data_IF_769872705637
#
_entry.id   IF_769872705637
#
_cell.length_a   1.000
_cell.length_b   1.000
_cell.length_c   1.000
_cell.angle_alpha   90.00
_cell.angle_beta   90.00
_cell.angle_gamma   90.00
#
_symmetry.space_group_name_H-M   'P 1'
#
loop_
_entity.id
_entity.type
_entity.pdbx_description
1 polymer ?
#
# COMPACT_ATOMS: atom_id res chain seq x y z
N UNK A 1 -20.37 10.74 -17.79
CA UNK A 1 -20.75 9.03 -18.01
C UNK A 1 -19.54 8.49 -17.88
N UNK A 2 -19.19 7.67 -16.80
CA UNK A 2 -17.69 7.00 -16.78
C UNK A 2 -18.50 5.19 -17.89
N UNK A 3 -17.20 4.77 -18.64
CA UNK A 3 -18.03 3.86 -19.27
C UNK A 3 -17.17 2.66 -18.88
N UNK A 4 -17.80 1.92 -17.51
CA UNK A 4 -17.17 0.81 -17.37
C UNK A 4 -16.16 0.13 -18.99
N UNK A 5 -14.72 -0.15 -18.67
CA UNK A 5 -14.61 -1.30 -19.95
C UNK A 5 -14.90 -2.45 -19.43
N UNK A 6 -16.24 -3.08 -20.35
CA UNK A 6 -16.14 -4.44 -19.67
C UNK A 6 -15.06 -5.34 -20.26
N UNK A 7 -14.28 -5.54 -19.26
CA UNK A 7 -12.84 -6.36 -19.52
C UNK A 7 -13.52 -8.16 -18.73
N UNK A 8 -13.87 -8.52 -19.94
CA UNK A 8 -14.32 -9.68 -20.01
C UNK A 8 -12.94 -10.58 -19.82
N UNK A 9 -12.07 -10.72 -18.66
CA UNK A 9 -11.10 -11.17 -18.51
C UNK A 9 -11.34 -12.46 -18.48
N UNK A 10 -12.04 -13.16 -19.33
CA UNK A 10 -12.82 -14.90 -19.54
C UNK A 10 -11.55 -14.96 -20.21
N UNK A 11 -10.34 -16.13 -19.64
CA UNK A 11 -9.59 -16.58 -20.14
C UNK A 11 -10.10 -17.86 -20.85
N UNK A 12 -9.04 -17.86 -21.71
CA UNK A 12 -9.35 -18.92 -23.16
C UNK A 12 -9.74 -20.42 -22.62
N UNK A 13 -10.65 -20.85 -23.05
CA UNK A 13 -10.94 -22.57 -22.46
C UNK A 13 -9.76 -23.43 -22.01
N UNK A 14 -9.07 -23.44 -23.90
CA UNK A 14 -7.57 -24.04 -23.61
C UNK A 14 -6.58 -23.38 -22.53
N UNK A 15 -6.54 -22.18 -21.90
CA UNK A 15 -5.53 -21.56 -21.32
C UNK A 15 -6.41 -22.10 -19.50
N UNK A 16 -7.36 -22.55 -19.67
CA UNK A 16 -7.48 -22.80 -18.06
C UNK A 16 -7.90 -24.33 -17.96
N UNK A 17 -7.55 -25.23 -18.52
CA UNK A 17 -7.28 -26.48 -19.16
C UNK A 17 -5.57 -26.54 -18.86
N UNK A 18 -4.69 -25.90 -19.84
CA UNK A 18 -3.16 -25.95 -19.87
C UNK A 18 -2.97 -25.48 -18.27
N UNK A 19 -3.88 -24.54 -17.77
CA UNK A 19 -2.70 -24.08 -16.09
C UNK A 19 -3.56 -24.95 -14.98
N UNK A 20 -4.33 -25.36 -15.14
CA UNK A 20 -5.16 -26.44 -14.13
C UNK A 20 -4.28 -28.10 -14.44
N UNK A 21 -3.40 -28.48 -15.42
CA UNK A 21 -3.76 -29.49 -15.00
C UNK A 21 -1.70 -29.42 -15.91
N UNK A 22 -1.49 -28.27 -15.73
CA UNK A 22 -0.17 -27.97 -15.46
C UNK A 22 0.26 -28.09 -14.10
N UNK A 23 -0.09 -27.01 -13.15
CA UNK A 23 -0.22 -27.17 -11.48
C UNK A 23 -0.55 -28.16 -11.26
N UNK A 24 -1.19 -29.62 -11.89
CA UNK A 24 -1.54 -30.42 -11.15
C UNK A 24 0.00 -31.29 -11.33
N UNK A 25 0.25 -31.65 -12.52
CA UNK A 25 1.52 -31.79 -13.13
C UNK A 25 2.82 -30.99 -12.16
N UNK A 26 2.78 -30.48 -11.85
CA UNK A 26 4.20 -29.33 -10.88
C UNK A 26 3.88 -30.04 -9.72
N UNK A 27 2.52 -29.96 -9.07
CA UNK A 27 2.20 -30.80 -7.79
C UNK A 27 3.26 -32.34 -7.66
N UNK A 28 2.83 -33.13 -8.75
CA UNK A 28 3.11 -34.40 -8.88
C UNK A 28 4.44 -34.51 -8.85
N UNK A 29 5.06 -33.61 -9.91
CA UNK A 29 6.58 -33.42 -9.93
C UNK A 29 7.38 -32.95 -8.49
N UNK A 30 6.30 -32.14 -7.78
CA UNK A 30 7.14 -31.46 -6.55
C UNK A 30 6.82 -33.06 -5.37
N UNK A 31 5.95 -33.71 -5.27
CA UNK A 31 6.07 -35.21 -4.81
C UNK A 31 6.59 -35.46 -4.78
N UNK A 32 6.65 -36.27 -6.64
CA UNK A 32 7.53 -37.16 -6.59
C UNK A 32 9.42 -36.53 -6.17
N UNK A 33 9.85 -35.49 -7.06
CA UNK A 33 11.36 -35.19 -7.05
C UNK A 33 11.43 -34.67 -5.69
N UNK A 34 10.67 -33.75 -4.91
CA UNK A 34 11.09 -33.75 -3.85
C UNK A 34 11.02 -34.68 -2.49
N UNK A 35 10.08 -35.79 -2.73
CA UNK A 35 9.33 -36.38 -1.32
C UNK A 35 9.77 -37.56 -1.50
N UNK A 36 9.78 -38.51 -2.75
CA UNK A 36 9.95 -39.61 -3.28
C UNK A 36 10.95 -40.22 -3.44
N UNK A 37 11.10 -39.49 -4.73
CA UNK A 37 12.44 -39.91 -5.82
C UNK A 37 12.88 -41.54 -6.53
N UNK A 38 12.13 -42.10 -5.73
CA UNK A 38 12.76 -43.20 -5.75
C UNK A 38 12.01 -44.31 -7.28
N UNK A 39 12.49 -44.92 -8.00
CA UNK A 39 14.07 -45.64 -8.01
C UNK A 39 15.27 -44.25 -8.89
N UNK A 40 14.73 -43.48 -9.22
CA UNK A 40 15.83 -42.43 -10.45
C UNK A 40 16.71 -42.04 -8.89
N UNK A 41 16.31 -41.35 -7.88
CA UNK A 41 17.07 -41.12 -7.04
C UNK A 41 16.61 -41.04 -5.65
N UNK A 42 16.82 -40.64 -4.23
CA UNK A 42 16.26 -40.51 -3.06
C UNK A 42 15.42 -39.32 -2.81
N UNK A 43 15.33 -38.64 -3.77
CA UNK A 43 14.41 -37.07 -3.37
C UNK A 43 14.97 -36.53 -2.52
N UNK A 44 14.50 -34.76 -2.92
CA UNK A 44 15.82 -33.60 -2.15
C UNK A 44 15.22 -33.82 -0.74
N UNK A 45 14.54 -33.92 -0.18
CA UNK A 45 14.13 -34.32 1.18
C UNK A 45 15.31 -34.98 1.62
N UNK A 46 15.41 -35.98 1.34
CA UNK A 46 16.37 -37.23 2.02
C UNK A 46 17.67 -36.89 1.85
N UNK A 47 18.22 -35.92 0.46
CA UNK A 47 19.75 -35.04 0.48
C UNK A 47 19.59 -34.10 1.31
N UNK A 48 18.99 -33.49 1.40
CA UNK A 48 18.65 -32.04 2.87
C UNK A 48 19.12 -33.19 4.03
N UNK A 49 18.22 -34.00 4.22
CA UNK A 49 18.25 -34.80 5.52
C UNK A 49 20.05 -35.14 5.91
N UNK A 50 20.34 -35.66 4.82
CA UNK A 50 21.68 -36.04 4.64
C UNK A 50 22.93 -35.62 4.68
N UNK A 51 22.66 -34.22 3.97
CA UNK A 51 23.50 -32.77 4.04
C UNK A 51 23.43 -32.16 5.32
N UNK A 52 22.50 -32.37 6.12
CA UNK A 52 22.57 -31.59 7.42
C UNK A 52 22.90 -32.64 8.98
N UNK A 53 22.82 -34.13 8.13
CA UNK A 53 23.72 -35.26 8.87
C UNK A 53 24.80 -35.14 9.38
N UNK A 54 25.48 -35.07 7.65
CA UNK A 54 26.74 -35.54 7.40
C UNK A 54 27.92 -34.48 7.24
N UNK A 55 27.45 -33.02 6.62
CA UNK A 55 27.99 -32.12 5.85
C UNK A 55 27.92 -30.85 6.64
N UNK A 56 26.84 -30.20 7.56
CA UNK A 56 26.56 -29.28 7.06
C UNK A 56 26.99 -29.24 9.30
N UNK A 57 27.76 -28.77 9.01
CA UNK A 57 28.27 -28.23 10.79
C UNK A 57 27.16 -27.24 11.11
N UNK A 58 26.26 -27.12 12.40
CA UNK A 58 25.04 -27.03 12.99
C UNK A 58 25.46 -25.62 13.18
N UNK A 59 26.88 -25.49 13.49
CA UNK A 59 27.57 -23.78 13.82
C UNK A 59 27.42 -23.14 12.46
N UNK A 60 28.60 -23.90 11.54
CA UNK A 60 28.12 -23.01 10.10
C UNK A 60 26.90 -22.45 9.47
N UNK A 61 26.26 -23.06 9.67
CA UNK A 61 24.37 -22.96 9.24
C UNK A 61 23.98 -21.41 10.18
N UNK A 62 24.35 -21.56 11.06
CA UNK A 62 23.75 -20.76 11.94
C UNK A 62 24.66 -19.31 11.96
N UNK A 63 25.89 -19.18 11.51
CA UNK A 63 26.79 -18.17 11.74
C UNK A 63 26.23 -17.48 9.98
N UNK A 64 26.04 -18.50 8.85
CA UNK A 64 24.68 -17.62 8.00
C UNK A 64 23.95 -17.16 8.20
N UNK A 65 22.95 -17.55 8.78
CA UNK A 65 21.35 -17.16 9.24
C UNK A 65 21.61 -15.64 9.86
N UNK A 66 22.85 -16.31 11.34
CA UNK A 66 22.99 -14.81 12.15
C UNK A 66 23.82 -13.30 10.85
N UNK A 67 24.58 -13.94 10.57
CA UNK A 67 25.19 -12.92 9.38
C UNK A 67 23.94 -12.38 8.84
N UNK A 68 23.42 -12.63 7.88
CA UNK A 68 22.36 -12.39 7.35
C UNK A 68 21.05 -11.45 7.98
N UNK A 69 21.01 -12.29 9.32
CA UNK A 69 20.30 -11.18 10.12
C UNK A 69 20.67 -10.02 10.47
N UNK A 70 21.85 -9.97 10.90
CA UNK A 70 22.54 -8.48 11.48
C UNK A 70 22.78 -7.68 10.00
N UNK A 71 23.07 -8.18 8.61
CA UNK A 71 23.45 -7.31 7.81
C UNK A 71 21.71 -6.95 7.18
N UNK A 72 20.64 -7.51 7.53
CA UNK A 72 18.83 -6.97 7.38
C UNK A 72 18.73 -6.24 8.13
N UNK A 73 19.55 -6.24 9.33
CA UNK A 73 18.62 -5.39 10.92
C UNK A 73 19.86 -4.19 10.50
N UNK A 74 21.11 -4.08 10.00
CA UNK A 74 21.85 -3.08 10.67
C UNK A 74 22.54 -1.95 9.19
N UNK A 75 21.83 -2.58 7.70
CA UNK A 75 22.14 -2.02 7.19
C UNK A 75 21.30 -0.46 6.80
N UNK A 76 19.66 -0.87 7.24
CA UNK A 76 19.00 0.06 7.16
C UNK A 76 19.75 1.32 7.95
N UNK A 77 20.32 1.51 8.58
CA UNK A 77 21.10 2.28 9.33
C UNK A 77 22.02 3.15 8.50
N UNK A 78 22.93 2.51 7.47
CA UNK A 78 23.62 2.61 6.43
C UNK A 78 22.76 4.08 5.40
N UNK A 79 21.64 3.95 5.53
CA UNK A 79 21.00 4.59 4.68
C UNK A 79 20.98 6.21 4.83
N UNK A 80 21.42 7.01 3.68
CA UNK A 80 21.72 8.31 4.38
C UNK A 80 20.57 8.80 3.76
N UNK A 81 19.93 9.49 5.18
CA UNK A 81 19.05 10.84 4.68
C UNK A 81 19.23 11.98 3.63
N UNK A 82 17.78 12.03 2.96
CA UNK A 82 17.93 13.20 1.65
C UNK A 82 18.08 14.34 2.47
N UNK A 83 18.46 15.31 2.00
CA UNK A 83 18.80 16.97 2.20
C UNK A 83 17.60 17.79 2.25
N UNK A 84 17.15 18.78 2.81
CA UNK A 84 16.27 19.43 2.97
C UNK A 84 15.86 19.87 1.52
N UNK A 85 14.30 20.06 1.91
CA UNK A 85 13.36 20.14 0.42
C UNK A 85 13.57 21.72 0.01
N UNK A 86 13.65 22.08 -1.49
CA UNK A 86 13.47 23.42 -1.86
C UNK A 86 11.83 24.02 -1.57
N UNK A 87 11.68 24.16 -0.73
CA UNK A 87 10.56 25.16 -0.39
C UNK A 87 8.82 24.13 -0.02
N UNK A 88 7.60 25.02 0.08
CA UNK A 88 6.47 24.12 -0.20
C UNK A 88 5.75 24.31 -1.43
N UNK A 89 5.47 22.82 -1.63
CA UNK A 89 4.57 22.92 -3.36
C UNK A 89 3.03 22.21 -3.20
N UNK A 90 2.76 22.71 -1.73
CA UNK A 90 1.39 22.01 -1.59
C UNK A 90 0.37 22.67 -2.28
N UNK A 91 0.19 23.69 -3.05
CA UNK A 91 -0.77 24.26 -4.15
C UNK A 91 -0.80 23.35 -5.15
N UNK A 92 -0.07 22.62 -6.20
CA UNK A 92 0.02 21.87 -7.14
C UNK A 92 0.02 20.32 -6.80
N UNK A 93 -0.35 20.09 -5.53
CA UNK A 93 -0.84 18.47 -4.54
C UNK A 93 -1.92 18.68 -4.19
N UNK A 94 -2.87 17.70 -4.75
CA UNK A 94 -4.11 17.29 -4.09
C UNK A 94 -3.65 16.32 -2.84
N UNK A 95 -4.77 16.77 -1.67
CA UNK A 95 -4.89 15.79 -0.65
C UNK A 95 -6.09 14.94 -0.93
N UNK A 96 -5.65 13.90 -0.76
CA UNK A 96 -6.78 12.60 -0.78
C UNK A 96 -6.67 12.15 0.57
N UNK A 97 -8.29 12.11 1.27
CA UNK A 97 -8.48 11.12 2.31
C UNK A 97 -9.36 10.07 2.09
N UNK A 98 -9.49 9.26 2.02
CA UNK A 98 -10.39 8.01 2.33
C UNK A 98 -11.25 7.74 3.46
N UNK A 99 -12.13 8.36 3.59
CA UNK A 99 -13.01 7.87 5.31
C UNK A 99 -14.00 6.81 5.14
N UNK A 100 -14.84 6.39 6.47
CA UNK A 100 -15.56 5.15 6.85
C UNK A 100 -15.89 5.43 8.22
N UNK A 101 -16.91 6.00 8.36
CA UNK A 101 -17.76 6.68 9.51
C UNK A 101 -16.68 7.75 10.41
N UNK A 102 -16.01 8.26 9.43
CA UNK A 102 -14.92 9.39 9.89
C UNK A 102 -15.42 10.66 10.70
N UNK A 103 -16.64 10.99 10.42
CA UNK A 103 -17.26 12.19 11.16
C UNK A 103 -17.30 12.25 12.36
N UNK A 104 -16.74 11.35 13.63
CA UNK A 104 -16.43 12.15 14.73
C UNK A 104 -14.74 12.68 15.02
N UNK A 105 -14.00 11.99 14.02
CA UNK A 105 -12.69 12.73 14.26
C UNK A 105 -12.26 13.52 12.91
N UNK A 106 -12.77 13.29 11.72
CA UNK A 106 -12.49 13.92 10.49
C UNK A 106 -12.50 15.62 10.75
N UNK A 107 -12.96 16.40 11.63
CA UNK A 107 -12.85 17.70 11.74
C UNK A 107 -11.13 18.12 12.20
N UNK A 108 -10.78 17.50 13.47
CA UNK A 108 -9.41 17.70 13.70
C UNK A 108 -8.14 17.33 12.96
N UNK A 109 -8.47 16.22 11.69
CA UNK A 109 -7.74 16.35 10.35
C UNK A 109 -8.14 16.63 9.62
N UNK A 110 -8.90 17.68 9.38
CA UNK A 110 -9.42 18.56 8.41
C UNK A 110 -8.53 20.00 9.07
N UNK A 111 -8.43 20.61 9.94
CA UNK A 111 -7.78 21.32 11.06
C UNK A 111 -6.79 21.60 11.30
N UNK A 112 -5.88 20.53 10.70
CA UNK A 112 -4.57 19.94 11.01
C UNK A 112 -4.34 20.29 9.16
N UNK A 113 -5.20 19.67 8.33
CA UNK A 113 -4.85 19.91 6.73
C UNK A 113 -4.64 20.94 6.25
N UNK A 114 -5.95 22.04 6.73
CA UNK A 114 -6.21 23.06 6.62
C UNK A 114 -4.78 24.16 6.53
N UNK A 115 -4.03 23.15 7.19
CA UNK A 115 -2.61 24.94 7.53
C UNK A 115 -1.83 24.11 6.44
N UNK A 116 -1.44 23.64 5.76
CA UNK A 116 -0.60 23.12 4.84
C UNK A 116 -1.47 22.93 3.21
N UNK A 117 -2.66 22.47 3.21
CA UNK A 117 -3.04 22.60 1.85
C UNK A 117 -4.64 23.75 1.96
N UNK A 118 -4.87 24.45 0.79
CA UNK A 118 -6.07 25.43 0.38
C UNK A 118 -7.51 23.94 0.47
N UNK A 119 -8.51 24.61 0.93
CA UNK A 119 -9.44 23.93 1.07
C UNK A 119 -9.73 23.01 -0.20
N UNK A 120 -10.07 23.92 -1.29
CA UNK A 120 -9.80 23.82 -2.68
C UNK A 120 -9.01 22.24 -2.91
N UNK A 121 -7.99 22.06 -3.06
CA UNK A 121 -7.22 20.91 -2.73
C UNK A 121 -7.45 20.24 -2.13
N UNK A 122 -8.71 19.59 -1.38
CA UNK A 122 -8.47 18.70 -0.11
C UNK A 122 -10.41 17.91 -1.03
N UNK A 123 -9.81 16.61 -0.45
CA UNK A 123 -10.42 15.74 -1.50
C UNK A 123 -11.03 14.66 -0.25
N UNK A 124 -11.98 14.40 0.45
CA UNK A 124 -12.64 13.39 1.11
C UNK A 124 -13.27 12.77 0.49
N UNK A 125 -12.96 10.98 0.23
CA UNK A 125 -13.71 10.38 -0.38
C UNK A 125 -14.42 9.25 0.89
N UNK A 126 -15.35 9.44 1.10
CA UNK A 126 -16.07 8.75 2.02
C UNK A 126 -16.95 6.96 1.32
N UNK A 127 -16.69 6.57 1.95
CA UNK A 127 -17.08 5.10 1.57
C UNK A 127 -17.62 4.06 2.65
N UNK A 128 -18.49 2.94 1.45
CA UNK A 128 -19.05 2.33 2.53
C UNK A 128 -20.19 1.13 1.51
N UNK A 129 -20.57 0.35 2.09
CA UNK A 129 -21.40 -0.74 1.53
C UNK A 129 -22.77 -0.02 1.23
N UNK A 130 -23.30 0.77 0.94
CA UNK A 130 -24.71 1.65 1.06
C UNK A 130 -24.67 2.69 -0.16
N UNK A 131 -25.93 2.71 -0.78
CA UNK A 131 -26.41 3.27 -1.62
C UNK A 131 -26.37 4.78 -1.15
N UNK A 132 -26.81 4.93 -0.04
CA UNK A 132 -26.54 6.40 1.24
C UNK A 132 -25.24 6.45 2.34
N UNK A 133 -24.68 7.86 2.31
CA UNK A 133 -23.94 7.84 3.33
C UNK A 133 -24.54 7.23 4.70
N UNK A 134 -22.90 6.87 5.18
CA UNK A 134 -23.53 5.96 6.67
C UNK A 134 -23.33 6.86 8.02
N UNK A 135 -23.27 8.34 7.84
CA UNK A 135 -22.82 9.06 8.45
C UNK A 135 -22.68 10.49 7.98
N UNK A 136 -23.19 11.37 8.94
CA UNK A 136 -22.53 13.12 9.00
C UNK A 136 -21.51 13.75 8.24
N UNK A 137 -20.60 12.86 7.69
CA UNK A 137 -19.41 13.49 7.67
C UNK A 137 -19.09 14.32 6.19
N UNK A 138 -20.51 14.40 5.13
CA UNK A 138 -20.66 15.26 4.17
C UNK A 138 -20.93 17.06 4.98
N UNK A 139 -21.77 16.76 6.28
CA UNK A 139 -22.15 18.08 6.92
C UNK A 139 -20.72 18.43 7.28
N UNK A 140 -19.25 18.10 7.87
CA UNK A 140 -18.54 18.64 8.82
C UNK A 140 -17.24 19.26 7.31
N UNK A 141 -17.49 18.14 5.71
CA UNK A 141 -16.64 18.55 4.58
C UNK A 141 -17.29 19.92 4.26
N UNK A 142 -18.80 20.44 4.25
CA UNK A 142 -19.65 21.57 4.01
C UNK A 142 -18.81 22.70 5.12
N UNK A 143 -18.82 22.39 6.24
CA UNK A 143 -18.44 23.38 7.31
C UNK A 143 -16.95 23.89 6.96
N UNK A 144 -16.02 22.62 6.82
CA UNK A 144 -14.50 23.34 6.31
C UNK A 144 -14.48 23.87 4.84
N UNK A 145 -15.48 23.71 3.77
CA UNK A 145 -15.65 24.09 2.87
C UNK A 145 -14.68 22.96 1.95
N UNK A 146 -14.39 21.46 2.17
CA UNK A 146 -13.78 20.76 1.25
C UNK A 146 -14.37 20.12 0.61
N UNK A 147 -13.61 19.13 -0.04
CA UNK A 147 -14.45 18.80 -1.57
C UNK A 147 -14.81 17.03 -0.85
N UNK A 148 -15.97 17.08 -1.22
CA UNK A 148 -16.59 15.22 -0.92
C UNK A 148 -17.10 14.86 -1.39
N UNK A 149 -16.93 13.80 -1.71
CA UNK A 149 -17.05 12.03 -2.43
C UNK A 149 -17.19 10.80 -1.82
N UNK A 150 -19.03 10.88 -2.00
CA UNK A 150 -19.56 9.48 -1.73
C UNK A 150 -19.47 8.02 -2.91
N UNK A 151 -18.64 7.06 -2.44
CA UNK A 151 -18.52 5.50 -2.92
C UNK A 151 -19.36 4.50 -2.35
N UNK A 152 -20.29 4.54 -3.23
CA UNK A 152 -21.14 3.60 -2.63
C UNK A 152 -20.45 1.67 -2.36
N UNK A 153 -19.39 1.95 -2.80
CA UNK A 153 -18.38 0.31 -2.25
C UNK A 153 -17.49 0.74 -1.37
N UNK A 154 -17.55 0.09 -0.26
CA UNK A 154 -16.88 -0.17 0.92
C UNK A 154 -15.77 -1.05 0.68
N UNK A 155 -14.67 -0.32 0.07
CA UNK A 155 -12.93 -0.66 -0.18
C UNK A 155 -12.81 1.03 -0.09
N UNK A 156 -11.58 0.91 0.66
CA UNK A 156 -10.46 2.00 1.21
C UNK A 156 -9.58 2.06 -0.42
N UNK A 157 -9.42 0.93 -0.93
CA UNK A 157 -8.93 0.93 -2.36
C UNK A 157 -9.55 1.52 -3.78
N UNK A 158 -10.55 1.50 -3.19
CA UNK A 158 -12.05 1.68 -4.31
C UNK A 158 -12.05 3.11 -4.39
N UNK A 159 -12.32 3.66 -3.05
CA UNK A 159 -12.12 5.07 -2.65
C UNK A 159 -10.91 5.85 -3.28
N UNK A 160 -9.94 5.00 -2.84
CA UNK A 160 -8.61 5.94 -3.49
C UNK A 160 -8.97 6.32 -5.18
N UNK A 161 -9.23 4.73 -5.28
CA UNK A 161 -9.07 4.72 -7.29
C UNK A 161 -10.26 6.16 -7.36
N UNK A 162 -11.53 6.14 -7.43
CA UNK A 162 -12.38 7.42 -7.18
C UNK A 162 -12.01 8.31 -7.13
N UNK A 163 -11.25 8.95 -5.66
CA UNK A 163 -10.75 9.47 -5.76
C UNK A 163 -9.27 10.21 -6.70
N UNK A 164 -8.64 9.66 -7.22
CA UNK A 164 -7.34 9.85 -7.95
C UNK A 164 -8.01 9.97 -9.42
N UNK A 165 -9.47 9.88 -9.77
CA UNK A 165 -10.18 9.92 -11.11
C UNK A 165 -10.74 11.73 -10.79
N UNK A 166 -10.97 12.14 -9.54
CA UNK A 166 -11.22 13.20 -9.63
C UNK A 166 -10.65 13.88 -9.50
N UNK A 167 -8.97 13.97 -8.83
CA UNK A 167 -8.36 14.68 -8.96
C UNK A 167 -7.33 14.52 -9.77
N UNK A 168 -7.68 13.94 -10.92
CA UNK A 168 -6.55 14.04 -12.07
C UNK A 168 -5.69 15.17 -12.80
N UNK A 169 -6.41 16.63 -12.36
CA UNK A 169 -5.86 17.91 -12.89
C UNK A 169 -4.50 18.26 -12.05
N UNK A 170 -4.40 17.78 -10.87
CA UNK A 170 -3.65 17.72 -10.25
C UNK A 170 -2.14 17.06 -10.25
N UNK A 171 -0.88 17.33 -10.69
CA UNK A 171 0.49 16.78 -10.98
C UNK A 171 0.79 15.84 -10.02
N UNK A 172 0.50 15.91 -8.64
CA UNK A 172 0.90 14.62 -8.08
C UNK A 172 -0.52 14.61 -6.84
N UNK A 173 -0.50 13.86 -5.79
CA UNK A 173 -1.92 13.63 -4.96
C UNK A 173 -0.72 12.93 -3.67
N UNK A 174 -0.77 13.47 -2.45
CA UNK A 174 -0.61 13.20 -0.96
C UNK A 174 -1.62 12.39 -0.62
N UNK A 175 -1.66 11.50 -0.35
CA UNK A 175 -2.89 10.07 0.53
C UNK A 175 -2.59 10.22 1.75
N UNK A 176 -3.56 10.41 2.59
CA UNK A 176 -3.31 10.10 4.40
C UNK A 176 -4.53 9.18 4.73
N UNK A 177 -4.77 9.00 6.11
CA UNK A 177 -5.84 8.31 6.85
C UNK A 177 -6.14 9.38 7.45
N UNK A 178 -7.64 9.00 7.60
CA UNK A 178 -8.44 9.89 8.11
C UNK A 178 -8.85 10.66 9.55
N UNK A 179 -7.42 9.52 10.73
CA UNK A 179 -6.90 10.16 11.95
C UNK A 179 -5.86 10.22 12.06
N UNK A 180 -4.81 10.73 10.52
CA UNK A 180 -3.75 11.10 10.39
C UNK A 180 -3.63 12.63 11.19
N UNK A 181 -3.15 13.56 11.77
CA UNK A 181 -2.05 14.61 11.87
C UNK A 181 -1.33 15.32 11.55
N UNK A 182 -1.34 16.20 10.58
CA UNK A 182 -0.66 17.37 9.41
C UNK A 182 -0.03 17.54 10.63
N UNK A 183 1.02 17.89 10.89
CA UNK A 183 2.62 18.86 11.62
C UNK A 183 2.25 20.00 10.59
N UNK A 184 2.14 20.96 11.02
CA UNK A 184 1.68 22.72 11.13
C UNK A 184 2.78 23.20 10.10
N UNK A 185 4.00 22.69 9.99
CA UNK A 185 5.07 23.04 8.74
C UNK A 185 5.92 21.88 8.20
N UNK A 186 4.44 20.50 8.09
CA UNK A 186 4.60 19.76 7.02
C UNK A 186 4.87 20.20 5.41
N UNK A 187 5.85 20.07 5.31
CA UNK A 187 6.47 20.42 3.80
C UNK A 187 6.30 19.42 2.63
N UNK A 188 5.48 19.64 1.41
CA UNK A 188 4.66 18.55 0.89
C UNK A 188 6.14 18.83 -0.38
N UNK A 189 6.88 17.37 -0.85
CA UNK A 189 7.92 17.26 -1.89
C UNK A 189 8.03 16.87 -2.89
N UNK A 190 6.53 17.43 -3.91
CA UNK A 190 6.06 16.73 -4.80
C UNK A 190 7.56 16.85 -5.90
N UNK A 191 8.05 17.56 -5.90
CA UNK A 191 9.28 18.26 -6.88
C UNK A 191 10.10 16.89 -6.74
N UNK A 192 10.09 16.17 -5.91
CA UNK A 192 11.46 14.60 -5.37
C UNK A 192 10.48 13.78 -6.65
N UNK A 193 9.32 14.14 -7.22
CA UNK A 193 8.71 13.52 -8.01
C UNK A 193 9.38 13.01 -9.08
N UNK A 194 9.68 12.14 -9.97
CA UNK A 194 10.43 12.50 -11.46
C UNK A 194 9.99 10.63 -12.30
N UNK A 195 10.13 10.67 -13.24
CA UNK A 195 10.29 9.82 -14.05
C UNK A 195 11.19 8.42 -13.48
N UNK A 196 11.88 8.19 -12.73
CA UNK A 196 12.67 7.40 -11.48
C UNK A 196 11.81 7.27 -10.26
N UNK A 197 11.33 8.24 -9.50
CA UNK A 197 10.66 8.46 -8.25
C UNK A 197 9.34 8.97 -8.56
N UNK A 198 8.45 7.65 -8.30
CA UNK A 198 7.04 8.05 -8.62
C UNK A 198 6.00 7.68 -7.32
N UNK A 199 6.80 8.01 -6.23
CA UNK A 199 6.19 7.82 -4.86
C UNK A 199 6.94 8.18 -3.42
N UNK A 200 6.51 8.67 -2.71
CA UNK A 200 7.20 8.96 -1.60
C UNK A 200 6.47 8.49 -0.69
N UNK A 201 7.03 7.87 0.57
CA UNK A 201 6.26 7.64 1.59
C UNK A 201 6.81 8.72 2.93
N UNK A 202 6.07 9.52 3.27
CA UNK A 202 6.12 10.45 4.54
C UNK A 202 6.30 9.38 5.80
N UNK A 203 7.07 9.39 6.93
CA UNK A 203 6.60 9.03 8.38
C UNK A 203 6.34 9.66 8.65
N UNK A 204 5.17 9.68 9.10
CA UNK A 204 5.06 11.02 9.99
C UNK A 204 4.20 10.55 11.03
N UNK A 205 4.97 10.49 12.73
CA UNK A 205 4.72 10.04 13.51
C UNK A 205 3.14 10.10 14.14
N UNK A 206 2.76 8.82 14.38
CA UNK A 206 1.04 8.67 14.84
C UNK A 206 1.07 9.58 15.94
N UNK A 207 0.16 10.62 16.00
CA UNK A 207 0.29 11.27 17.44
C UNK A 207 -0.82 11.00 18.01
N UNK A 208 -0.66 10.18 18.96
CA UNK A 208 -1.56 9.72 19.97
C UNK A 208 -2.28 10.56 20.58
N UNK A 209 -3.77 10.38 20.79
CA UNK A 209 -4.65 11.36 21.47
C UNK A 209 -3.70 11.84 22.93
N UNK A 210 -3.17 13.23 22.53
CA UNK A 210 -2.87 13.65 23.67
C UNK A 210 -4.08 14.32 24.45
N UNK A 211 -4.24 13.75 25.83
CA UNK A 211 -5.57 13.93 26.55
C UNK A 211 -5.12 15.28 26.91
#
# INVERSE_FOLDING_TARGET
>A
MARLVDIKHQRGFWTKVCIEYGIYTLFIAFVYFFLIGVPLWEGAAFWLYWIMRHKFVFQGGWAIVIAVLVFYAYTPLLITFQGDAPGPEALSTALLIPTYRSAPILGKTLEAAMKVFPAENIYIVANGNSSTPLDNTEDICREYRVNHIWSPVGSKIVALFVGCYAVNCFRSVLVMDDDCILPPNFIVVASRLSDRTRCIGYTIKAAGLTT
#
